data_IF_930608600041
#
_entry.id   IF_930608600041
#
_cell.length_a   1.000
_cell.length_b   1.000
_cell.length_c   1.000
_cell.angle_alpha   90.00
_cell.angle_beta   90.00
_cell.angle_gamma   90.00
#
_symmetry.space_group_name_H-M   'P 1'
#
loop_
_entity.id
_entity.type
_entity.pdbx_description
1 polymer ?
#
# COMPACT_ATOMS: atom_id res chain seq x y z
N UNK A 1 -0.14 11.56 -7.64
CA UNK A 1 -0.67 12.12 -6.00
C UNK A 1 0.92 12.31 -5.20
N UNK A 2 0.73 13.55 -4.45
CA UNK A 2 2.33 13.75 -3.65
C UNK A 2 1.65 13.80 -2.38
N UNK A 3 2.07 12.98 -1.04
CA UNK A 3 1.85 13.30 0.23
C UNK A 3 3.45 13.79 0.67
N UNK A 4 2.80 14.43 1.60
CA UNK A 4 3.98 15.03 2.39
C UNK A 4 3.49 15.16 3.75
N UNK A 5 4.47 14.13 5.12
CA UNK A 5 3.80 13.98 6.32
C UNK A 5 5.08 14.48 7.19
N UNK A 6 5.16 15.51 8.38
CA UNK A 6 6.35 16.03 8.85
C UNK A 6 5.75 15.64 10.81
N UNK A 7 6.36 14.82 11.23
CA UNK A 7 6.19 14.65 12.26
C UNK A 7 7.37 14.71 13.23
N UNK A 8 6.81 15.44 14.63
CA UNK A 8 7.82 15.66 15.54
C UNK A 8 7.23 15.30 17.06
N UNK A 9 8.01 14.45 17.60
CA UNK A 9 7.98 14.06 19.28
C UNK A 9 8.49 14.27 19.56
N UNK A 10 8.49 14.93 20.92
CA UNK A 10 9.43 15.84 22.21
C UNK A 10 8.96 14.86 23.44
N UNK A 11 9.75 14.22 23.56
CA UNK A 11 9.79 13.85 25.36
C UNK A 11 10.51 14.88 26.26
N UNK A 12 10.15 15.69 27.25
CA UNK A 12 10.84 16.13 28.40
C UNK A 12 11.34 15.30 29.39
N UNK A 13 12.87 15.32 29.85
CA UNK A 13 13.07 14.72 30.92
C UNK A 13 11.93 14.85 32.05
N UNK A 14 12.43 14.06 32.80
CA UNK A 14 11.74 13.97 33.92
C UNK A 14 12.57 13.28 35.27
N UNK A 15 12.29 13.41 36.73
CA UNK A 15 13.09 12.78 37.71
C UNK A 15 12.26 11.47 38.10
N UNK A 16 12.38 10.53 38.01
CA UNK A 16 11.58 9.08 38.73
C UNK A 16 11.79 9.20 40.20
N UNK A 17 10.94 9.46 41.25
CA UNK A 17 11.02 9.40 42.35
C UNK A 17 11.64 7.97 43.03
N UNK A 18 11.38 7.15 41.83
CA UNK A 18 11.91 5.39 41.73
C UNK A 18 13.27 5.45 41.94
N UNK A 19 14.31 5.01 42.43
CA UNK A 19 15.84 4.42 42.42
C UNK A 19 16.51 5.22 41.53
N UNK A 20 16.63 6.39 41.88
CA UNK A 20 17.16 7.76 40.78
C UNK A 20 17.86 6.92 39.91
N UNK A 21 16.78 6.85 38.80
CA UNK A 21 16.78 7.27 37.16
C UNK A 21 16.17 8.60 36.53
N UNK A 22 16.84 9.16 36.03
CA UNK A 22 16.73 10.47 35.49
C UNK A 22 16.44 9.69 33.97
N UNK A 23 14.89 10.08 33.44
CA UNK A 23 14.52 9.96 32.01
C UNK A 23 15.20 10.97 31.38
N UNK A 24 15.98 10.77 30.01
CA UNK A 24 16.68 12.28 29.86
C UNK A 24 15.41 12.30 28.45
N UNK A 25 15.48 13.60 28.06
CA UNK A 25 14.71 14.38 27.07
C UNK A 25 15.00 13.52 25.34
N UNK A 26 14.03 13.44 24.60
CA UNK A 26 14.12 12.99 23.52
C UNK A 26 13.29 13.66 22.65
N UNK A 27 14.26 13.91 21.60
CA UNK A 27 13.30 14.34 20.05
C UNK A 27 13.34 13.50 18.85
N UNK A 28 12.35 13.31 18.31
CA UNK A 28 12.28 12.61 16.84
C UNK A 28 11.67 13.31 16.07
N UNK A 29 11.99 13.83 14.56
CA UNK A 29 11.94 14.55 13.74
C UNK A 29 11.58 13.07 12.47
N UNK A 30 10.29 12.94 12.27
CA UNK A 30 10.43 12.11 11.36
C UNK A 30 9.83 13.40 9.84
N UNK A 31 10.51 12.37 9.18
CA UNK A 31 10.23 13.03 7.40
C UNK A 31 9.66 12.26 6.64
N UNK A 32 8.51 12.14 6.14
CA UNK A 32 8.00 11.24 5.29
C UNK A 32 7.84 12.26 3.92
N UNK A 33 7.54 11.58 2.66
CA UNK A 33 7.53 11.84 1.57
C UNK A 33 7.16 10.55 0.65
N UNK A 34 5.90 11.00 -0.12
CA UNK A 34 5.55 9.79 -1.03
C UNK A 34 4.97 10.87 -2.17
N UNK A 35 5.02 9.78 -3.19
CA UNK A 35 4.93 9.76 -5.10
C UNK A 35 4.59 9.02 -5.24
N UNK A 36 3.19 9.08 -6.29
CA UNK A 36 3.04 8.18 -6.85
C UNK A 36 2.64 8.40 -8.22
N UNK A 37 2.97 7.97 -8.79
CA UNK A 37 2.55 8.61 -10.89
C UNK A 37 1.54 7.54 -11.34
N UNK A 38 0.87 7.85 -12.05
CA UNK A 38 -0.46 6.30 -12.64
C UNK A 38 -0.13 7.24 -14.02
N UNK A 39 -0.39 6.11 -14.64
CA UNK A 39 -0.83 6.04 -16.21
C UNK A 39 -1.58 5.30 -16.19
N UNK A 40 -2.32 5.35 -17.40
CA UNK A 40 -3.32 4.15 -18.22
C UNK A 40 -3.66 4.51 -19.18
N UNK A 41 -3.86 3.84 -20.82
CA UNK A 41 -4.52 3.91 -22.15
C UNK A 41 -5.54 2.78 -21.62
N UNK A 42 -6.74 3.56 -22.51
CA UNK A 42 -8.00 2.25 -22.56
C UNK A 42 -8.15 2.47 -23.86
N UNK A 43 -8.77 1.21 -24.35
CA UNK A 43 -9.38 1.58 -25.59
C UNK A 43 -11.08 0.62 -25.17
N UNK A 44 -12.33 1.29 -25.66
CA UNK A 44 -13.39 0.89 -25.57
C UNK A 44 -14.15 0.46 -26.56
N UNK A 45 -14.93 -0.14 -26.78
CA UNK A 45 -16.06 -0.42 -28.02
C UNK A 45 -17.52 -0.71 -27.23
N UNK A 46 -18.32 -0.19 -27.83
CA UNK A 46 -19.70 -0.19 -27.12
C UNK A 46 -20.87 -0.10 -28.48
N UNK A 47 -21.17 -1.63 -29.03
CA UNK A 47 -22.20 -1.37 -30.12
C UNK A 47 -23.60 -2.30 -29.49
N UNK A 48 -24.79 -1.60 -29.85
CA UNK A 48 -25.77 -2.99 -29.71
C UNK A 48 -26.26 -3.33 -31.51
N UNK A 49 -26.94 -4.31 -31.49
CA UNK A 49 -27.81 -5.12 -32.31
C UNK A 49 -29.11 -5.60 -31.80
N UNK A 50 -30.17 -4.82 -32.41
CA UNK A 50 -31.29 -5.64 -32.31
C UNK A 50 -31.60 -5.54 -30.73
N UNK A 51 -31.94 -6.60 -30.27
CA UNK A 51 -31.86 -7.49 -28.67
C UNK A 51 -30.82 -7.45 -28.03
N UNK A 52 -29.32 -7.02 -28.69
CA UNK A 52 -28.15 -7.51 -28.06
C UNK A 52 -27.28 -6.10 -28.01
N UNK A 53 -26.40 -5.98 -26.64
CA UNK A 53 -25.53 -4.69 -26.71
C UNK A 53 -24.14 -5.47 -26.32
N UNK A 54 -22.85 -4.98 -26.30
CA UNK A 54 -21.67 -5.32 -26.04
C UNK A 54 -21.09 -4.22 -25.50
N UNK A 55 -20.52 -4.06 -24.87
CA UNK A 55 -19.71 -2.98 -23.89
C UNK A 55 -18.11 -3.69 -23.77
N UNK A 56 -17.06 -3.49 -24.52
CA UNK A 56 -16.23 -4.13 -24.19
C UNK A 56 -15.06 -2.91 -23.89
N UNK A 57 -14.10 -3.19 -23.32
CA UNK A 57 -12.64 -2.36 -22.52
C UNK A 57 -11.58 -2.98 -22.45
N UNK A 58 -10.52 -2.72 -22.96
CA UNK A 58 -9.18 -3.39 -22.73
C UNK A 58 -8.10 -2.00 -22.50
N UNK A 59 -7.71 -2.33 -21.34
CA UNK A 59 -6.54 -1.49 -20.82
C UNK A 59 -5.83 -1.84 -20.55
N UNK A 60 -4.51 -0.87 -20.36
CA UNK A 60 -3.18 -1.03 -19.85
C UNK A 60 -2.81 0.32 -18.62
N UNK A 61 -2.28 -0.47 -17.71
CA UNK A 61 -1.58 0.85 -16.65
C UNK A 61 -0.95 0.68 -15.90
N UNK A 62 0.42 1.61 -15.41
CA UNK A 62 1.74 1.60 -14.78
C UNK A 62 1.05 2.43 -13.66
N UNK A 63 1.41 1.83 -12.37
CA UNK A 63 1.41 3.08 -11.18
C UNK A 63 2.90 2.38 -10.55
N UNK A 64 3.82 3.43 -10.39
CA UNK A 64 4.85 3.89 -9.25
C UNK A 64 4.63 4.59 -8.63
N UNK A 65 4.98 3.92 -7.57
CA UNK A 65 4.63 4.73 -5.87
C UNK A 65 6.60 4.65 -5.33
N UNK A 66 6.62 5.82 -4.94
CA UNK A 66 8.22 6.06 -4.59
C UNK A 66 8.00 6.55 -3.45
N UNK A 67 8.55 6.20 -1.82
CA UNK A 67 8.28 6.83 -0.45
C UNK A 67 10.11 7.02 0.36
N UNK A 68 10.10 8.11 0.43
CA UNK A 68 11.78 8.41 1.20
C UNK A 68 10.98 8.63 2.40
N UNK A 69 11.77 8.55 3.56
CA UNK A 69 11.36 8.76 5.31
C UNK A 69 13.25 8.87 5.59
N UNK A 70 12.84 9.67 6.53
CA UNK A 70 14.13 10.28 6.99
C UNK A 70 13.79 10.55 8.75
N UNK A 71 14.33 9.21 9.96
CA UNK A 71 14.12 9.75 11.07
C UNK A 71 15.18 9.84 11.86
N UNK A 72 15.15 11.47 12.47
CA UNK A 72 15.75 11.46 12.93
C UNK A 72 15.94 11.44 14.28
N UNK A 73 16.54 10.73 15.49
CA UNK A 73 16.76 10.44 16.70
C UNK A 73 17.34 11.62 17.69
N UNK A 74 17.04 12.09 18.29
CA UNK A 74 17.68 13.01 19.20
C UNK A 74 17.61 12.53 20.77
N UNK A 75 18.73 12.75 21.49
CA UNK A 75 18.84 12.32 23.02
C UNK A 75 19.86 13.39 23.70
N UNK A 76 19.45 13.72 24.65
CA UNK A 76 19.74 14.74 25.60
C UNK A 76 21.29 13.98 26.03
N UNK A 77 21.84 14.29 26.16
CA UNK A 77 23.85 13.67 26.13
C UNK A 77 23.81 13.65 27.46
N UNK A 78 23.24 14.62 28.37
CA UNK A 78 23.89 14.86 29.71
C UNK A 78 22.66 15.45 30.71
N UNK A 79 22.28 14.92 31.72
CA UNK A 79 21.98 15.51 33.16
C UNK A 79 22.70 15.71 33.81
N UNK A 80 22.91 17.08 33.97
CA UNK A 80 24.01 17.25 35.32
C UNK A 80 22.61 18.09 36.02
N UNK A 81 22.68 17.07 37.61
CA UNK A 81 21.55 17.47 38.37
C UNK A 81 21.56 19.35 38.59
N UNK A 82 20.58 19.85 39.40
CA UNK A 82 21.00 21.36 40.21
C UNK A 82 21.82 20.86 40.91
N UNK A 83 22.99 21.75 41.50
CA UNK A 83 23.59 21.41 42.47
C UNK A 83 25.04 21.06 42.38
N UNK A 84 25.45 20.49 41.39
CA UNK A 84 26.59 20.09 40.91
C UNK A 84 27.56 21.03 39.57
N UNK A 85 27.12 22.29 39.44
CA UNK A 85 27.59 22.75 38.63
C UNK A 85 27.03 22.32 37.16
N UNK A 86 26.09 21.60 37.02
CA UNK A 86 25.43 21.42 35.72
C UNK A 86 24.68 21.95 34.99
N UNK A 87 24.61 22.40 33.71
CA UNK A 87 23.40 23.55 32.96
C UNK A 87 22.08 22.40 32.89
N UNK A 88 21.17 22.82 33.35
CA UNK A 88 20.28 22.66 32.96
C UNK A 88 19.96 23.27 31.89
N UNK A 89 19.39 22.51 30.60
CA UNK A 89 19.06 23.17 29.48
C UNK A 89 17.28 22.75 29.05
N UNK A 90 16.52 23.92 29.48
CA UNK A 90 15.17 24.00 29.20
C UNK A 90 14.57 23.92 27.82
N UNK A 91 15.23 24.17 27.06
CA UNK A 91 14.62 24.59 25.60
C UNK A 91 15.33 22.86 24.97
N UNK A 92 14.03 22.05 25.32
CA UNK A 92 14.13 21.30 24.16
C UNK A 92 13.73 21.27 22.81
N UNK A 93 13.83 22.52 22.07
CA UNK A 93 13.87 22.86 20.92
C UNK A 93 15.16 23.21 20.15
N UNK A 94 15.74 23.19 21.21
CA UNK A 94 17.47 23.26 20.61
C UNK A 94 18.04 22.22 20.33
N UNK A 95 18.56 22.10 18.80
CA UNK A 95 19.02 20.64 18.65
C UNK A 95 20.27 20.96 19.43
N UNK A 96 20.86 21.65 19.16
CA UNK A 96 22.71 21.77 19.98
C UNK A 96 22.29 21.59 21.63
N UNK A 97 21.25 21.20 22.23
CA UNK A 97 21.35 20.65 23.65
C UNK A 97 21.16 18.82 23.47
N UNK A 98 20.82 18.20 22.30
CA UNK A 98 21.02 16.98 22.16
C UNK A 98 22.22 16.27 21.23
N UNK A 99 22.53 15.40 21.51
CA UNK A 99 23.17 14.40 20.25
C UNK A 99 22.38 13.79 19.35
N UNK A 100 22.61 13.57 18.27
CA UNK A 100 21.74 12.57 17.38
C UNK A 100 22.41 11.29 17.77
N UNK A 101 21.54 10.22 18.22
CA UNK A 101 21.96 9.59 18.47
C UNK A 101 21.31 7.90 17.26
N UNK A 102 20.85 8.48 16.63
CA UNK A 102 20.48 7.56 15.38
C UNK A 102 19.57 8.47 14.34
N UNK A 103 20.26 8.20 12.96
CA UNK A 103 18.97 8.49 11.84
C UNK A 103 18.99 6.92 11.11
N UNK A 104 17.79 7.12 10.51
CA UNK A 104 17.32 5.89 9.82
C UNK A 104 16.95 6.84 8.42
N UNK A 105 17.09 5.94 7.32
CA UNK A 105 16.81 6.55 5.91
C UNK A 105 16.29 5.34 5.09
N UNK A 106 15.20 5.53 4.48
CA UNK A 106 14.18 4.54 4.37
C UNK A 106 13.89 4.96 2.76
N UNK A 107 14.19 4.49 1.74
CA UNK A 107 13.78 4.50 0.41
C UNK A 107 13.17 3.43 -0.02
N UNK A 108 11.71 3.28 -0.48
CA UNK A 108 10.98 2.33 -0.93
C UNK A 108 10.71 2.85 -3.05
N UNK A 109 10.69 1.83 -3.57
CA UNK A 109 10.03 1.45 -4.88
C UNK A 109 9.37 0.81 -5.01
N UNK A 110 8.04 1.40 -5.28
CA UNK A 110 7.37 -0.30 -6.34
C UNK A 110 6.64 0.34 -7.48
N UNK A 111 6.85 -0.62 -8.51
CA UNK A 111 6.18 -0.63 -9.56
C UNK A 111 5.26 -1.67 -9.91
N UNK A 112 3.84 -1.30 -10.26
CA UNK A 112 2.80 -2.36 -10.59
C UNK A 112 2.20 -1.81 -11.94
N UNK A 113 2.50 -3.08 -13.08
CA UNK A 113 2.18 -2.68 -14.35
C UNK A 113 1.21 -3.90 -14.50
N UNK A 114 -0.12 -3.65 -15.41
CA UNK A 114 -1.18 -4.12 -15.65
C UNK A 114 -1.81 -3.63 -16.68
N UNK A 115 -2.21 -5.62 -17.54
CA UNK A 115 -3.59 -5.25 -18.39
C UNK A 115 -4.74 -5.69 -18.03
N UNK A 116 -5.61 -5.26 -18.58
CA UNK A 116 -6.97 -5.37 -18.21
C UNK A 116 -8.11 -5.67 -19.19
N UNK A 117 -9.06 -6.44 -19.30
CA UNK A 117 -10.12 -6.34 -19.95
C UNK A 117 -11.44 -6.65 -19.38
N UNK A 118 -12.40 -5.75 -19.90
CA UNK A 118 -13.67 -6.06 -19.26
C UNK A 118 -14.86 -6.35 -20.18
N UNK A 119 -16.34 -7.17 -20.66
CA UNK A 119 -16.82 -7.24 -20.93
C UNK A 119 -18.24 -7.45 -20.56
N UNK A 120 -18.65 -6.42 -21.12
CA UNK A 120 -20.49 -6.40 -20.92
C UNK A 120 -21.28 -7.19 -21.41
N UNK A 121 -22.15 -7.98 -21.79
CA UNK A 121 -23.11 -8.74 -23.15
C UNK A 121 -24.21 -8.35 -22.29
N UNK A 122 -25.29 -7.59 -22.89
CA UNK A 122 -26.56 -7.58 -22.65
C UNK A 122 -27.56 -7.97 -23.74
N UNK A 123 -28.55 -8.91 -22.93
CA UNK A 123 -29.87 -9.51 -23.59
C UNK A 123 -30.95 -8.86 -23.51
N UNK A 124 -32.39 -8.19 -24.58
CA UNK A 124 -33.07 -7.79 -24.36
C UNK A 124 -33.43 -6.54 -23.13
N UNK A 125 -31.92 -5.45 -22.90
CA UNK A 125 -31.98 -5.11 -21.50
C UNK A 125 -32.40 -5.68 -20.35
N UNK A 126 -32.91 -7.14 -20.11
CA UNK A 126 -33.01 -8.04 -19.35
C UNK A 126 -31.92 -8.98 -18.36
N UNK A 127 -30.91 -9.53 -19.60
CA UNK A 127 -29.89 -10.25 -18.55
C UNK A 127 -28.73 -10.24 -19.41
N UNK A 128 -27.83 -9.52 -18.45
CA UNK A 128 -26.59 -8.94 -18.21
C UNK A 128 -25.65 -10.04 -17.92
N UNK A 129 -24.30 -10.01 -18.78
CA UNK A 129 -22.90 -11.51 -18.21
C UNK A 129 -21.85 -9.78 -18.43
N UNK A 130 -21.25 -9.80 -16.81
CA UNK A 130 -19.88 -9.35 -16.97
C UNK A 130 -19.00 -10.32 -16.63
N UNK A 131 -17.87 -10.36 -17.52
CA UNK A 131 -16.36 -10.90 -17.25
C UNK A 131 -15.34 -9.81 -17.44
N UNK A 132 -14.65 -10.10 -16.38
CA UNK A 132 -13.70 -8.84 -16.06
C UNK A 132 -12.03 -10.04 -16.15
N UNK A 133 -10.78 -9.49 -16.82
CA UNK A 133 -9.62 -10.21 -16.59
C UNK A 133 -8.75 -9.26 -16.08
N UNK A 134 -7.79 -9.67 -15.58
CA UNK A 134 -6.59 -8.58 -15.07
C UNK A 134 -5.54 -9.42 -14.81
N UNK A 135 -4.22 -8.86 -15.17
CA UNK A 135 -3.27 -9.77 -14.93
C UNK A 135 -2.58 -8.08 -14.26
N UNK A 136 -1.76 -8.52 -13.32
CA UNK A 136 -0.68 -7.37 -12.82
C UNK A 136 0.37 -8.06 -12.93
N UNK A 137 1.86 -6.63 -12.66
CA UNK A 137 3.00 -7.82 -12.84
C UNK A 137 3.96 -6.25 -11.81
N UNK A 138 4.32 -7.27 -10.77
CA UNK A 138 4.79 -6.36 -8.97
C UNK A 138 6.59 -6.61 -9.22
N UNK A 139 6.58 -5.67 -8.73
CA UNK A 139 7.98 -5.12 -8.68
C UNK A 139 8.36 -5.81 -8.04
N UNK A 140 7.43 -5.76 -6.27
CA UNK A 140 7.82 -6.41 -5.41
C UNK A 140 7.87 -8.01 -4.68
N UNK A 141 7.29 -8.52 -6.45
CA UNK A 141 7.37 -10.19 -5.84
C UNK A 141 8.81 -10.42 -7.40
N UNK A 142 9.65 -9.56 -7.61
CA UNK A 142 10.51 -9.57 -8.86
C UNK A 142 11.30 -10.88 -7.95
N UNK A 143 12.08 -11.82 -8.72
CA UNK A 143 12.65 -12.70 -8.54
C UNK A 143 11.95 -13.84 -7.74
N UNK A 144 10.67 -13.99 -7.98
CA UNK A 144 9.78 -15.01 -7.48
C UNK A 144 9.45 -15.83 -9.21
N UNK A 145 8.68 -17.06 -8.70
CA UNK A 145 7.71 -17.74 -9.92
C UNK A 145 6.23 -16.91 -9.90
N UNK A 146 6.17 -15.95 -8.67
CA UNK A 146 4.60 -15.35 -8.66
C UNK A 146 4.38 -13.81 -8.96
N UNK A 147 5.82 -13.30 -9.56
CA UNK A 147 5.77 -12.12 -10.19
C UNK A 147 4.61 -11.88 -10.64
N UNK A 148 3.89 -12.41 -11.99
CA UNK A 148 2.58 -12.73 -12.68
C UNK A 148 1.34 -12.92 -11.97
N UNK A 149 0.42 -12.29 -11.53
CA UNK A 149 -0.71 -12.81 -11.16
C UNK A 149 -2.03 -12.31 -12.01
N UNK A 150 -2.86 -13.05 -11.85
CA UNK A 150 -4.13 -13.03 -12.92
C UNK A 150 -5.33 -13.14 -11.76
N UNK A 151 -6.65 -12.15 -12.03
CA UNK A 151 -7.28 -12.15 -11.50
C UNK A 151 -8.87 -11.95 -12.57
N UNK A 152 -9.58 -13.18 -12.41
CA UNK A 152 -11.05 -13.05 -12.95
C UNK A 152 -11.98 -12.80 -12.43
N UNK A 153 -12.86 -12.29 -12.95
CA UNK A 153 -14.37 -12.12 -11.96
C UNK A 153 -15.29 -12.09 -13.20
N UNK A 154 -16.60 -12.74 -13.14
CA UNK A 154 -17.82 -13.51 -13.74
C UNK A 154 -18.84 -12.82 -12.94
N UNK A 155 -19.77 -12.00 -13.58
CA UNK A 155 -21.14 -11.38 -13.07
C UNK A 155 -22.11 -12.30 -13.94
N UNK A 156 -23.18 -12.18 -13.38
CA UNK A 156 -24.62 -12.31 -14.15
C UNK A 156 -25.81 -11.97 -13.37
N UNK A 157 -26.34 -10.95 -14.24
CA UNK A 157 -27.73 -10.36 -13.69
C UNK A 157 -28.87 -10.46 -14.70
N UNK A 158 -29.96 -10.56 -14.23
CA UNK A 158 -31.32 -11.14 -14.47
C UNK A 158 -32.31 -9.83 -14.32
N UNK A 159 -32.82 -9.48 -14.54
CA UNK A 159 -34.51 -8.71 -14.56
C UNK A 159 -35.50 -9.27 -14.86
N UNK A 160 -36.55 -10.21 -14.34
CA UNK A 160 -37.34 -11.12 -14.58
C UNK A 160 -38.21 -10.16 -14.99
N UNK A 161 -38.49 -9.25 -14.84
CA UNK A 161 -39.88 -8.69 -14.75
C UNK A 161 -39.93 -7.73 -16.38
N UNK A 162 -38.86 -8.18 -17.26
CA UNK A 162 -38.76 -7.82 -18.36
C UNK A 162 -39.10 -8.77 -19.44
N UNK A 163 -39.36 -10.59 -18.56
CA UNK A 163 -39.69 -11.55 -19.87
C UNK A 163 -40.68 -11.91 -19.00
N UNK A 164 -41.56 -11.52 -17.92
CA UNK A 164 -42.89 -12.03 -17.02
C UNK A 164 -43.38 -11.21 -16.86
N UNK A 165 -44.77 -10.30 -16.98
CA UNK A 165 -45.56 -9.75 -16.60
C UNK A 165 -46.04 -10.16 -14.81
N UNK A 166 -45.72 -9.39 -14.14
CA UNK A 166 -45.40 -10.09 -12.30
C UNK A 166 -46.99 -8.90 -11.75
N UNK A 167 -47.39 -8.71 -12.29
CA UNK A 167 -48.51 -7.70 -12.10
C UNK A 167 -48.10 -6.49 -11.80
N UNK A 168 -48.91 -5.32 -11.21
CA UNK A 168 -49.30 -4.04 -10.69
C UNK A 168 -48.63 -4.02 -9.58
N UNK A 169 -48.12 -4.89 -8.44
CA UNK A 169 -47.24 -4.84 -6.88
C UNK A 169 -45.77 -4.94 -7.32
N UNK A 170 -45.23 -5.58 -8.75
CA UNK A 170 -44.02 -5.49 -8.81
C UNK A 170 -42.93 -4.90 -9.85
N UNK A 171 -42.61 -3.66 -9.45
CA UNK A 171 -42.14 -3.06 -10.71
C UNK A 171 -40.65 -3.34 -11.27
N UNK A 172 -39.85 -4.13 -9.97
CA UNK A 172 -38.71 -4.78 -10.52
C UNK A 172 -38.42 -5.86 -9.68
N UNK A 173 -37.56 -6.85 -10.61
CA UNK A 173 -37.97 -8.29 -9.65
C UNK A 173 -36.11 -8.60 -10.20
N UNK A 174 -35.03 -8.43 -9.93
CA UNK A 174 -33.25 -8.56 -10.17
C UNK A 174 -33.03 -9.84 -9.62
N UNK A 175 -32.23 -10.54 -10.09
CA UNK A 175 -31.62 -11.73 -9.76
C UNK A 175 -30.10 -10.83 -10.08
N UNK A 176 -28.88 -11.16 -9.25
CA UNK A 176 -26.97 -11.34 -9.81
C UNK A 176 -26.85 -12.07 -8.57
N UNK A 177 -25.78 -12.71 -9.58
CA UNK A 177 -24.48 -13.80 -8.82
C UNK A 177 -23.42 -13.06 -9.56
N UNK A 178 -22.35 -13.07 -8.46
CA UNK A 178 -20.90 -12.67 -9.22
C UNK A 178 -20.00 -13.52 -7.92
N UNK A 179 -18.95 -14.01 -9.16
CA UNK A 179 -18.08 -14.34 -8.57
C UNK A 179 -16.40 -14.22 -8.92
N UNK A 180 -15.67 -13.63 -8.05
CA UNK A 180 -14.50 -13.02 -8.43
C UNK A 180 -13.34 -13.13 -7.70
N UNK A 181 -11.80 -13.85 -8.17
CA UNK A 181 -10.31 -13.79 -7.31
C UNK A 181 -9.97 -12.23 -7.61
N UNK A 182 -9.65 -12.23 -6.12
CA UNK A 182 -8.75 -10.77 -6.17
C UNK A 182 -7.46 -10.98 -5.23
N UNK A 183 -6.10 -10.76 -5.68
CA UNK A 183 -4.65 -11.15 -5.32
C UNK A 183 -4.31 -9.64 -4.59
N UNK A 184 -3.79 -9.74 -3.49
CA UNK A 184 -3.29 -8.79 -2.62
C UNK A 184 -1.64 -9.07 -2.33
N UNK A 185 -1.04 -7.72 -3.49
CA UNK A 185 0.29 -8.07 -3.13
C UNK A 185 1.25 -7.74 -1.78
N UNK A 186 2.46 -8.38 -1.61
CA UNK A 186 3.33 -8.07 -0.59
C UNK A 186 4.05 -6.80 -0.71
N UNK A 187 4.61 -6.68 0.94
CA UNK A 187 5.28 -5.76 0.48
C UNK A 187 6.89 -5.41 0.00
N UNK A 188 7.42 -4.18 -0.55
CA UNK A 188 8.76 -4.25 -0.97
C UNK A 188 9.50 -4.83 -0.52
N UNK A 189 10.91 -5.17 -1.17
CA UNK A 189 12.06 -5.47 -0.51
C UNK A 189 11.96 -6.93 -0.10
N UNK A 190 10.77 -7.61 0.18
CA UNK A 190 10.59 -9.42 1.05
C UNK A 190 11.66 -9.91 0.09
N UNK A 191 11.37 -10.54 -1.15
CA UNK A 191 11.71 -11.05 -1.99
C UNK A 191 13.39 -10.94 -2.79
N UNK A 192 13.88 -9.78 -2.24
CA UNK A 192 15.40 -9.22 -2.59
C UNK A 192 16.25 -9.93 -1.14
N UNK A 193 17.42 -10.22 -1.12
CA UNK A 193 17.89 -10.33 0.08
C UNK A 193 18.94 -8.93 0.22
N UNK A 194 18.56 -8.49 1.59
CA UNK A 194 19.71 -7.40 1.46
C UNK A 194 20.50 -7.27 2.21
N UNK A 195 21.92 -6.71 2.33
CA UNK A 195 22.96 -7.26 3.02
C UNK A 195 22.81 -5.46 3.65
N UNK A 196 23.44 -5.37 4.97
CA UNK A 196 23.26 -4.21 5.69
C UNK A 196 24.81 -3.67 6.52
N UNK A 197 25.20 -2.42 6.28
CA UNK A 197 26.62 -2.09 6.75
C UNK A 197 26.19 -2.06 8.44
N UNK A 198 26.84 -2.78 9.12
CA UNK A 198 27.30 -2.97 10.25
C UNK A 198 28.49 -2.44 10.98
N UNK A 199 28.57 -2.05 12.34
CA UNK A 199 29.85 -1.41 12.48
C UNK A 199 30.88 -1.54 12.26
N UNK A 200 31.75 0.11 12.02
CA UNK A 200 33.32 -0.44 11.37
C UNK A 200 33.46 -0.91 10.07
N UNK A 201 32.31 -1.06 9.00
CA UNK A 201 32.26 -1.74 7.60
C UNK A 201 31.30 -3.08 7.41
N UNK A 202 31.60 -3.39 8.54
CA UNK A 202 30.99 -4.91 8.72
C UNK A 202 29.80 -5.16 7.63
N UNK A 203 30.03 -6.58 6.92
CA UNK A 203 28.86 -6.91 6.08
C UNK A 203 27.79 -7.60 6.88
N UNK A 204 26.63 -7.23 7.02
CA UNK A 204 25.67 -8.04 7.90
C UNK A 204 24.83 -8.86 7.27
N UNK A 205 24.91 -10.24 6.49
CA UNK A 205 23.68 -10.86 5.68
C UNK A 205 22.90 -10.70 6.16
N UNK A 206 21.58 -10.54 5.29
CA UNK A 206 20.46 -10.62 5.73
C UNK A 206 19.41 -11.43 6.52
N UNK A 207 18.65 -11.10 7.37
CA UNK A 207 18.13 -11.81 8.70
C UNK A 207 17.06 -13.20 7.98
N UNK A 208 16.63 -12.35 6.52
CA UNK A 208 15.46 -13.48 6.15
C UNK A 208 16.27 -14.21 4.80
N UNK A 209 16.23 -15.23 4.44
CA UNK A 209 16.21 -16.07 3.11
C UNK A 209 14.97 -15.54 2.51
N UNK A 210 15.05 -14.80 1.45
CA UNK A 210 13.53 -14.48 0.39
C UNK A 210 13.21 -15.94 0.27
N UNK A 211 11.99 -16.53 0.25
CA UNK A 211 11.13 -17.07 -0.51
C UNK A 211 11.30 -17.08 -2.02
N UNK A 212 11.68 -18.02 -3.19
CA UNK A 212 11.37 -17.81 -4.41
C UNK A 212 9.65 -17.93 -4.94
N UNK A 213 9.25 -19.01 -3.92
CA UNK A 213 7.72 -19.15 -4.13
C UNK A 213 6.89 -18.45 -3.25
N UNK A 214 7.11 -17.17 -2.98
CA UNK A 214 6.45 -16.50 -2.71
C UNK A 214 5.53 -15.96 -3.61
N UNK A 215 4.03 -15.62 -3.17
CA UNK A 215 2.92 -15.36 -3.76
C UNK A 215 1.82 -14.63 -3.81
N UNK A 216 1.09 -14.28 -3.89
CA UNK A 216 0.51 -12.67 -3.95
C UNK A 216 -0.69 -14.14 -3.26
N UNK A 217 -1.22 -13.66 -1.77
CA UNK A 217 -2.61 -13.84 -1.05
C UNK A 217 -3.32 -13.59 -2.36
N UNK A 218 -4.78 -14.51 -2.33
CA UNK A 218 -5.69 -14.90 -3.45
C UNK A 218 -6.95 -14.86 -2.35
N UNK A 219 -8.14 -13.74 -2.38
CA UNK A 219 -9.22 -13.98 -1.89
C UNK A 219 -10.36 -14.66 -2.81
N UNK A 220 -11.07 -15.17 -2.45
CA UNK A 220 -12.33 -15.50 -3.36
C UNK A 220 -13.66 -14.95 -2.64
N UNK A 221 -14.24 -14.24 -3.56
CA UNK A 221 -15.49 -13.75 -3.40
C UNK A 221 -16.61 -14.19 -4.25
N UNK A 222 -17.95 -14.41 -3.79
CA UNK A 222 -19.46 -15.07 -4.57
C UNK A 222 -20.66 -13.79 -3.74
#
# INVERSE_FOLDING_TARGET
RHERADEHYVRNHYASSYGNKYTYGKMDDNRYFSEQLYADLLAQYNHTWDDFSLNATLGTSMMQTRSNNVSLLYEQSKFVAPGNGGAYYPNIFNPSNFYMNGTTMGLERKRLNSVFGAVTFGFKEALFLDVTARNDWSSALAYTDGYSFFYPSVGASLLLNRFVDMGRNIDLFKFRGSYSIVGNDVPVYKTNPRYTYGDQGAINPPESVPFRTLKPEKTHSF
#
